data_IF_709141498554
#
_entry.id   IF_709141498554
#
_cell.length_a   1.000
_cell.length_b   1.000
_cell.length_c   1.000
_cell.angle_alpha   90.00
_cell.angle_beta   90.00
_cell.angle_gamma   90.00
#
_symmetry.space_group_name_H-M   'P 1'
#
loop_
_entity.id
_entity.type
_entity.pdbx_description
1 polymer ?
#
# COMPACT_ATOMS: atom_id res chain seq x y z
N UNK A 1 11.68 10.80 -5.95
CA UNK A 1 11.36 9.92 -6.31
C UNK A 1 9.88 9.59 -6.85
N UNK A 2 9.79 8.76 -7.81
CA UNK A 2 8.25 8.79 -8.74
C UNK A 2 7.33 8.00 -8.15
N UNK A 3 6.13 7.99 -7.30
CA UNK A 3 5.32 7.23 -7.15
C UNK A 3 4.14 6.77 -8.50
N UNK A 4 3.77 5.46 -8.80
CA UNK A 4 3.04 5.15 -9.81
C UNK A 4 1.59 5.47 -10.09
N UNK A 5 1.20 5.87 -8.88
CA UNK A 5 -0.25 5.99 -8.92
C UNK A 5 -0.73 6.44 -7.33
N UNK A 6 -1.70 7.25 -7.23
CA UNK A 6 -2.00 8.12 -5.74
C UNK A 6 -2.35 6.82 -4.94
N UNK A 7 -2.55 5.27 -5.40
CA UNK A 7 -2.67 4.57 -4.18
C UNK A 7 -1.29 4.14 -3.44
N UNK A 8 -0.27 4.36 -4.24
CA UNK A 8 0.99 3.91 -3.90
C UNK A 8 1.74 4.79 -2.68
N UNK A 9 1.40 6.14 -3.09
CA UNK A 9 1.39 7.14 -2.30
C UNK A 9 0.50 6.91 -0.95
N UNK A 10 -1.15 6.69 -0.96
CA UNK A 10 -1.50 6.48 0.24
C UNK A 10 -0.61 5.34 1.23
N UNK A 11 -0.56 3.95 0.36
CA UNK A 11 -0.04 3.32 0.76
C UNK A 11 1.33 3.60 2.13
N UNK A 12 2.08 4.77 1.36
CA UNK A 12 3.37 5.08 1.69
C UNK A 12 3.12 5.57 3.28
N UNK A 13 1.92 6.47 2.72
CA UNK A 13 1.60 7.78 3.77
C UNK A 13 1.19 6.45 5.24
N UNK A 14 0.43 5.49 5.11
CA UNK A 14 -0.58 4.61 5.74
C UNK A 14 0.64 3.79 6.47
N UNK A 15 1.82 3.26 5.95
CA UNK A 15 2.92 2.56 6.58
C UNK A 15 3.73 3.86 7.70
N UNK A 16 4.04 4.92 7.25
CA UNK A 16 4.68 5.74 7.75
C UNK A 16 4.10 6.20 9.14
N UNK A 17 2.78 6.93 9.24
CA UNK A 17 1.65 6.84 10.20
C UNK A 17 1.43 5.67 11.33
N UNK A 18 1.11 4.84 10.25
CA UNK A 18 0.37 4.21 11.42
C UNK A 18 0.78 2.96 11.25
N UNK A 19 0.79 1.81 12.27
CA UNK A 19 1.65 0.60 12.39
C UNK A 19 1.09 -0.28 11.87
N UNK A 20 1.11 -0.60 10.48
CA UNK A 20 0.68 -1.58 9.87
C UNK A 20 1.30 -3.61 10.18
N UNK A 21 0.67 -4.36 10.46
CA UNK A 21 1.23 -5.38 10.67
C UNK A 21 0.71 -6.26 10.03
N UNK A 22 -0.25 -6.13 9.21
CA UNK A 22 -0.66 -7.23 7.59
C UNK A 22 -1.23 -6.87 7.07
N UNK A 23 -1.15 -7.87 5.84
CA UNK A 23 -1.53 -6.45 4.38
C UNK A 23 -3.35 -6.61 4.42
N UNK A 24 -3.40 -7.50 5.69
CA UNK A 24 -5.21 -7.36 5.54
C UNK A 24 -5.61 -5.97 6.21
N UNK A 25 -5.11 -5.50 7.35
CA UNK A 25 -4.78 -4.17 7.58
C UNK A 25 -4.87 -2.95 6.80
N UNK A 26 -3.44 -2.85 5.64
CA UNK A 26 -3.11 -2.30 5.03
C UNK A 26 -4.53 -2.04 4.17
N UNK A 27 -4.93 -2.97 3.80
CA UNK A 27 -6.13 -2.88 2.45
C UNK A 27 -7.12 -2.41 3.32
N UNK A 28 -7.47 -2.46 4.44
CA UNK A 28 -8.56 -1.87 4.75
C UNK A 28 -8.32 -0.42 5.34
N UNK A 29 -7.05 0.01 5.96
CA UNK A 29 -7.04 1.74 5.86
C UNK A 29 -7.21 2.06 4.37
N UNK A 30 -6.81 1.63 3.27
CA UNK A 30 -6.94 2.01 1.80
C UNK A 30 -8.31 2.02 1.38
N UNK A 31 -8.94 1.15 1.63
CA UNK A 31 -11.21 0.83 1.79
C UNK A 31 -11.40 2.22 2.26
N UNK A 32 -10.84 2.53 3.40
CA UNK A 32 -11.66 3.60 4.30
C UNK A 32 -11.32 5.00 3.43
N UNK A 33 -9.68 4.86 3.27
CA UNK A 33 -9.34 6.17 2.24
C UNK A 33 -9.71 6.66 1.00
N UNK A 34 -10.90 5.50 1.05
CA UNK A 34 -11.26 5.23 -0.68
C UNK A 34 -10.45 4.70 -2.03
N UNK A 35 -10.08 3.98 -1.38
CA UNK A 35 -9.07 3.23 -2.78
C UNK A 35 -9.21 1.42 -2.42
N UNK A 36 -9.92 1.75 -3.37
CA UNK A 36 -11.20 -0.34 -3.52
C UNK A 36 -9.91 -0.61 -4.15
N UNK A 37 -9.40 -2.15 -3.91
CA UNK A 37 -8.37 -2.38 -4.38
C UNK A 37 -8.48 -4.09 -3.71
N UNK A 38 -7.70 -5.07 -4.63
CA UNK A 38 -7.99 -6.45 -4.36
C UNK A 38 -6.82 -6.69 -3.54
N UNK A 39 -6.44 -8.02 -2.27
CA UNK A 39 -5.62 -8.24 -1.70
C UNK A 39 -4.27 -7.99 -2.60
N UNK A 40 -4.57 -8.59 -4.41
CA UNK A 40 -3.45 -9.31 -4.59
C UNK A 40 -2.96 -7.94 -5.27
N UNK A 41 -3.79 -7.03 -5.31
CA UNK A 41 -3.10 -5.62 -5.91
C UNK A 41 -1.99 -5.03 -5.07
N UNK A 42 -2.72 -5.02 -3.94
CA UNK A 42 -2.13 -4.35 -2.90
C UNK A 42 -0.76 -4.62 -2.72
N UNK A 43 -0.55 -6.66 -2.79
CA UNK A 43 0.53 -6.94 -2.55
C UNK A 43 1.65 -6.73 -3.47
N UNK A 44 1.31 -6.73 -4.62
CA UNK A 44 2.35 -6.03 -5.66
C UNK A 44 2.68 -4.25 -5.56
N UNK A 45 1.81 -3.77 -5.24
CA UNK A 45 2.52 -2.30 -4.88
C UNK A 45 3.47 -2.34 -4.01
N UNK A 46 3.16 -3.03 -3.01
CA UNK A 46 4.05 -3.52 -1.72
C UNK A 46 5.40 -3.91 -2.28
N UNK A 47 5.22 -4.66 -2.99
CA UNK A 47 6.83 -5.09 -3.67
C UNK A 47 7.28 -3.86 -4.47
N UNK A 48 6.77 -3.80 -4.79
CA UNK A 48 7.21 -2.64 -5.86
C UNK A 48 7.72 -1.47 -5.30
N UNK A 49 6.70 -0.68 -3.99
CA UNK A 49 7.32 0.22 -3.12
C UNK A 49 8.58 -0.62 -2.17
N UNK A 50 8.88 -1.03 -2.34
CA UNK A 50 9.86 -1.84 -1.25
C UNK A 50 11.55 -2.33 -1.95
N UNK A 51 10.90 -2.16 -3.75
CA UNK A 51 11.88 -1.94 -4.17
C UNK A 51 12.42 -3.50 -4.61
N UNK A 52 11.76 -4.37 -4.23
CA UNK A 52 12.00 -5.46 -4.38
C UNK A 52 12.82 -6.28 -5.45
N UNK A 53 13.89 -6.58 -5.31
CA UNK A 53 14.55 -7.02 -5.96
C UNK A 53 15.37 -7.93 -5.04
N UNK A 54 15.98 -8.68 -6.20
CA UNK A 54 16.63 -10.06 -5.11
C UNK A 54 17.66 -10.14 -5.74
#
# INVERSE_FOLDING_TARGET
MALKSKRQAKIMEIISTTNVETQEQLLQELQEAGFTSTQATISRDIKELRGDRQ
#
